data_IF_668133659091
#
_entry.id   IF_668133659091
#
_cell.length_a   1.000
_cell.length_b   1.000
_cell.length_c   1.000
_cell.angle_alpha   90.00
_cell.angle_beta   90.00
_cell.angle_gamma   90.00
#
_symmetry.space_group_name_H-M   'P 1'
#
loop_
_entity.id
_entity.type
_entity.pdbx_description
1 polymer ?
#
# COMPACT_ATOMS: atom_id res chain seq x y z
N UNK A 1 -14.59 -59.30 2.06
CA UNK A 1 -16.24 -58.69 1.86
C UNK A 1 -15.83 -57.20 2.99
N UNK A 2 -16.19 -56.49 2.05
CA UNK A 2 -15.65 -54.86 2.22
C UNK A 2 -16.87 -54.15 3.15
N UNK A 3 -16.43 -53.91 4.48
CA UNK A 3 -17.55 -52.65 4.96
C UNK A 3 -16.74 -51.32 4.85
N UNK A 4 -17.25 -50.74 3.80
CA UNK A 4 -16.81 -49.69 3.81
C UNK A 4 -17.15 -48.21 4.47
N UNK A 5 -16.84 -47.38 5.43
CA UNK A 5 -17.28 -46.65 6.19
C UNK A 5 -18.10 -45.17 5.47
N UNK A 6 -19.10 -44.67 5.52
CA UNK A 6 -19.61 -43.35 4.65
C UNK A 6 -18.58 -42.43 5.12
N UNK A 7 -17.73 -41.16 4.94
CA UNK A 7 -17.47 -40.44 4.89
C UNK A 7 -18.41 -39.13 5.25
N UNK A 8 -18.05 -38.77 6.51
CA UNK A 8 -19.20 -37.31 6.36
C UNK A 8 -18.78 -36.33 6.09
N UNK A 9 -19.98 -35.49 5.58
CA UNK A 9 -19.01 -34.60 4.72
C UNK A 9 -19.55 -33.14 5.42
N UNK A 10 -18.17 -32.09 5.70
CA UNK A 10 -18.44 -31.41 6.80
C UNK A 10 -19.25 -30.27 6.41
N UNK A 11 -20.15 -29.45 7.58
CA UNK A 11 -20.91 -28.86 7.40
C UNK A 11 -20.23 -27.41 6.73
N UNK A 12 -21.04 -26.99 5.53
CA UNK A 12 -20.54 -25.37 5.30
C UNK A 12 -20.01 -24.23 6.49
N UNK A 13 -19.24 -23.52 6.13
CA UNK A 13 -19.37 -22.77 7.19
C UNK A 13 -20.18 -21.49 6.73
N UNK A 14 -21.31 -20.59 7.80
CA UNK A 14 -22.01 -19.72 7.42
C UNK A 14 -20.91 -18.57 6.50
N UNK A 15 -21.87 -18.07 5.54
CA UNK A 15 -21.04 -16.90 4.57
C UNK A 15 -22.40 -15.98 5.38
N UNK A 16 -21.23 -15.23 6.29
CA UNK A 16 -21.70 -13.54 6.50
C UNK A 16 -20.24 -13.26 7.00
N UNK A 17 -19.39 -12.84 6.01
CA UNK A 17 -18.51 -11.95 6.52
C UNK A 17 -19.01 -10.46 5.81
N UNK A 18 -19.56 -9.56 6.23
CA UNK A 18 -19.89 -8.49 6.35
C UNK A 18 -19.26 -7.67 5.89
N UNK A 19 -19.40 -7.10 5.12
CA UNK A 19 -18.81 -6.28 4.11
C UNK A 19 -18.43 -4.86 5.14
N UNK A 20 -18.01 -4.45 5.79
CA UNK A 20 -17.42 -3.34 6.95
C UNK A 20 -17.13 -2.62 5.53
N UNK A 21 -17.98 -1.65 4.71
CA UNK A 21 -17.92 -0.73 4.10
C UNK A 21 -16.46 0.34 4.74
N UNK A 22 -14.90 -0.16 4.66
CA UNK A 22 -13.78 0.47 4.21
C UNK A 22 -14.14 1.87 3.67
N UNK A 23 -14.51 2.58 4.50
CA UNK A 23 -14.83 4.23 4.12
C UNK A 23 -13.60 4.87 3.56
N UNK A 24 -13.05 4.90 2.07
CA UNK A 24 -11.37 5.44 1.88
C UNK A 24 -11.58 6.80 2.44
N UNK A 25 -10.11 6.10 3.28
CA UNK A 25 -10.30 7.63 4.23
C UNK A 25 -9.65 8.19 3.11
N UNK A 26 -9.44 9.35 2.93
CA UNK A 26 -9.39 10.37 1.73
C UNK A 26 -7.78 10.23 2.01
N UNK A 27 -7.09 9.62 1.14
CA UNK A 27 -5.64 8.90 1.52
C UNK A 27 -4.93 10.58 1.47
N UNK A 28 -4.49 11.30 2.72
CA UNK A 28 -4.05 12.65 2.20
C UNK A 28 -2.70 12.53 1.12
N UNK A 29 -3.01 13.57 0.59
CA UNK A 29 -2.19 13.37 -0.86
C UNK A 29 -0.71 13.52 -0.28
N UNK A 30 -0.50 12.85 -0.21
CA UNK A 30 1.03 12.67 0.56
C UNK A 30 2.12 12.87 -0.55
N UNK A 31 2.72 13.71 -0.19
CA UNK A 31 3.88 14.89 -0.67
C UNK A 31 5.02 13.77 -0.28
N UNK A 32 5.91 13.27 -1.55
CA UNK A 32 7.02 12.53 -1.64
C UNK A 32 7.78 13.46 -0.66
N UNK A 33 8.83 12.73 0.42
CA UNK A 33 9.70 13.29 1.30
C UNK A 33 10.82 13.90 0.40
N UNK A 34 11.22 15.13 0.51
CA UNK A 34 12.03 15.68 -0.14
C UNK A 34 13.43 16.17 0.65
N UNK A 35 13.30 16.48 1.72
CA UNK A 35 14.57 16.60 2.19
C UNK A 35 14.92 15.31 3.16
N UNK A 36 16.30 15.61 3.94
CA UNK A 36 16.83 14.29 4.94
C UNK A 36 15.32 14.14 6.22
N UNK A 37 15.64 15.28 6.68
CA UNK A 37 14.88 15.07 7.87
C UNK A 37 13.39 14.63 7.60
N UNK A 38 12.86 14.80 6.18
CA UNK A 38 11.62 14.34 6.23
C UNK A 38 11.68 12.84 5.71
N UNK A 39 12.46 12.72 4.99
CA UNK A 39 12.90 11.08 4.95
C UNK A 39 12.76 10.27 6.10
N UNK A 40 14.04 10.95 7.05
CA UNK A 40 14.25 10.10 8.47
C UNK A 40 12.85 9.83 8.70
N UNK A 41 12.15 10.71 8.83
CA UNK A 41 10.73 10.81 9.50
C UNK A 41 9.70 9.90 9.14
N UNK A 42 9.84 10.11 7.97
CA UNK A 42 8.68 9.52 7.42
C UNK A 42 9.31 7.50 6.93
N UNK A 43 10.81 7.77 7.21
CA UNK A 43 10.99 5.90 7.73
C UNK A 43 10.79 5.51 9.37
N UNK A 44 11.11 6.38 9.90
CA UNK A 44 11.04 5.92 11.23
C UNK A 44 9.30 6.08 12.03
N UNK A 45 8.14 6.78 11.16
CA UNK A 45 7.23 6.12 11.26
C UNK A 45 6.39 5.07 10.42
N UNK A 46 7.17 4.48 10.02
CA UNK A 46 7.15 2.90 9.25
C UNK A 46 8.11 2.10 10.12
N UNK A 47 8.77 3.04 10.90
CA UNK A 47 9.93 1.69 11.85
C UNK A 47 10.81 0.93 10.87
N UNK A 48 11.74 1.64 10.01
CA UNK A 48 12.48 1.41 8.87
C UNK A 48 13.80 2.33 8.89
N UNK A 49 15.13 1.72 9.47
CA UNK A 49 16.25 2.36 9.16
C UNK A 49 16.32 1.80 8.09
N UNK A 50 17.35 3.40 7.76
CA UNK A 50 18.27 3.58 6.21
C UNK A 50 19.75 4.16 6.56
N UNK A 51 20.16 2.81 6.07
CA UNK A 51 21.73 2.60 6.29
C UNK A 51 22.39 3.83 5.51
N UNK A 52 23.38 4.21 6.10
CA UNK A 52 23.83 5.64 5.52
C UNK A 52 24.69 5.61 4.28
N UNK A 53 25.05 4.41 3.63
CA UNK A 53 25.19 3.70 2.62
C UNK A 53 23.95 3.80 1.51
N UNK A 54 22.85 3.48 1.99
CA UNK A 54 22.10 4.03 0.94
C UNK A 54 21.20 5.33 0.95
N UNK A 55 21.25 6.40 1.87
CA UNK A 55 20.85 7.85 2.20
C UNK A 55 20.91 8.35 0.60
N UNK A 56 21.80 8.29 -0.35
CA UNK A 56 22.30 9.21 -1.49
C UNK A 56 21.35 8.32 -2.70
N UNK A 57 21.31 6.90 -2.92
CA UNK A 57 20.39 6.41 -3.39
C UNK A 57 18.61 6.62 -3.08
N UNK A 58 18.52 6.52 -2.09
CA UNK A 58 17.08 6.70 -1.36
C UNK A 58 16.82 8.07 -2.06
N UNK A 59 17.22 9.38 -1.28
CA UNK A 59 16.98 10.56 -1.63
C UNK A 59 16.86 10.92 -3.25
N UNK A 60 17.70 10.28 -4.24
CA UNK A 60 18.02 10.32 -5.41
C UNK A 60 16.49 9.45 -6.16
N UNK A 61 16.29 8.74 -5.49
CA UNK A 61 14.96 7.77 -5.76
C UNK A 61 13.95 8.46 -5.59
N UNK A 62 13.77 9.39 -4.66
CA UNK A 62 12.29 9.95 -4.13
C UNK A 62 11.97 11.02 -4.79
N UNK A 63 13.62 11.65 -5.07
CA UNK A 63 13.64 13.11 -5.92
C UNK A 63 12.85 12.42 -7.53
N UNK A 64 13.46 11.58 -7.61
CA UNK A 64 12.41 10.95 -9.50
C UNK A 64 11.11 10.79 -8.78
N UNK A 65 10.52 10.05 -7.88
CA UNK A 65 9.35 10.21 -7.75
C UNK A 65 8.36 11.14 -7.93
N UNK A 66 8.67 12.16 -6.84
CA UNK A 66 8.41 13.82 -6.45
C UNK A 66 8.34 14.33 -7.80
N UNK A 67 8.77 14.18 -8.60
CA UNK A 67 8.69 15.04 -9.85
C UNK A 67 7.81 14.07 -10.98
N UNK A 68 8.06 12.74 -10.59
CA UNK A 68 6.97 11.72 -11.93
C UNK A 68 5.28 11.92 -10.82
N UNK A 69 5.33 12.14 -9.66
CA UNK A 69 4.37 12.94 -9.10
C UNK A 69 3.35 13.82 -9.70
N UNK A 70 4.22 15.02 -10.02
CA UNK A 70 4.12 16.39 -10.42
C UNK A 70 3.66 16.20 -11.76
N UNK A 71 4.27 15.30 -12.42
CA UNK A 71 3.97 15.32 -13.94
C UNK A 71 2.20 14.14 -14.10
N UNK A 72 2.12 13.23 -13.38
CA UNK A 72 0.43 12.50 -13.25
C UNK A 72 -0.15 13.17 -12.56
N UNK A 73 -0.52 14.39 -11.72
CA UNK A 73 -1.16 15.57 -11.12
C UNK A 73 -1.69 16.55 -12.39
N UNK A 74 -0.64 16.58 -13.33
CA UNK A 74 -0.62 17.67 -14.13
C UNK A 74 -1.26 17.03 -15.41
N UNK A 75 -2.10 15.56 -15.51
CA UNK A 75 -2.54 15.32 -16.61
C UNK A 75 -3.72 15.08 -16.71
N UNK A 76 -4.34 15.49 -17.40
CA UNK A 76 -5.64 15.28 -17.38
C UNK A 76 -6.45 14.04 -17.28
N UNK A 77 -7.15 13.86 -16.55
CA UNK A 77 -8.02 12.37 -16.36
C UNK A 77 -8.31 12.03 -17.45
N UNK A 78 -8.44 10.95 -18.10
CA UNK A 78 -8.94 10.75 -19.30
C UNK A 78 -10.32 10.09 -18.64
N UNK A 79 -11.59 11.13 -18.58
CA UNK A 79 -13.18 10.80 -18.21
C UNK A 79 -13.37 12.19 -18.21
N UNK A 80 -13.40 12.85 -19.12
CA UNK A 80 -14.62 14.52 -18.63
C UNK A 80 -15.19 14.32 -20.39
N UNK A 81 -15.77 13.70 -20.84
CA UNK A 81 -16.24 13.80 -21.90
C UNK A 81 -17.35 12.93 -22.00
#
# INVERSE_FOLDING_TARGET
MRRMSPHRPSPAAPTDRETMAETPAEAPTAAVPQSADEIAAAAGARGLSILPECEAGVSANLALLARHARTMRQMPTATQA
#
